data_IF_084121918222
#
_entry.id   IF_084121918222
#
_cell.length_a   1.000
_cell.length_b   1.000
_cell.length_c   1.000
_cell.angle_alpha   90.00
_cell.angle_beta   90.00
_cell.angle_gamma   90.00
#
_symmetry.space_group_name_H-M   'P 1'
#
loop_
_entity.id
_entity.type
_entity.pdbx_description
1 polymer ?
#
# COMPACT_ATOMS: atom_id res chain seq x y z
N UNK A 1 14.56 -13.86 9.73
CA UNK A 1 14.64 -13.42 10.80
C UNK A 1 14.54 -11.75 11.02
N UNK A 2 14.31 -11.34 10.34
CA UNK A 2 14.01 -9.73 10.36
C UNK A 2 12.99 -9.33 10.12
N UNK A 3 11.55 -10.22 9.72
CA UNK A 3 10.15 -9.86 9.79
C UNK A 3 9.46 -9.26 10.99
N UNK A 4 9.61 -9.65 11.94
CA UNK A 4 8.42 -9.99 12.91
C UNK A 4 8.55 -8.71 13.74
N UNK A 5 9.92 -7.85 14.09
CA UNK A 5 9.69 -6.73 14.49
C UNK A 5 9.29 -5.09 13.84
N UNK A 6 9.74 -5.42 12.68
CA UNK A 6 9.20 -3.77 11.61
C UNK A 6 7.90 -4.06 11.65
N UNK A 7 7.29 -4.73 11.27
CA UNK A 7 6.02 -5.70 10.70
C UNK A 7 4.74 -4.75 11.60
N UNK A 8 5.28 -5.66 12.96
CA UNK A 8 4.92 -5.17 14.21
C UNK A 8 4.60 -4.11 14.72
N UNK A 9 6.27 -2.83 14.56
CA UNK A 9 5.58 -1.92 15.01
C UNK A 9 4.85 -1.16 14.31
N UNK A 10 5.27 -1.23 12.55
CA UNK A 10 4.33 -0.39 11.65
C UNK A 10 2.77 -0.82 12.12
N UNK A 11 2.52 -1.94 11.76
CA UNK A 11 1.17 -2.17 12.34
C UNK A 11 0.31 -1.71 13.52
N UNK A 12 1.34 -1.88 14.71
CA UNK A 12 0.34 -0.95 16.38
C UNK A 12 0.27 0.42 15.64
N UNK A 13 1.38 1.13 15.14
CA UNK A 13 1.42 2.36 14.49
C UNK A 13 0.17 2.67 13.53
N UNK A 14 -0.25 2.06 13.13
CA UNK A 14 -1.36 1.96 11.40
C UNK A 14 -2.63 1.09 12.03
N UNK A 15 -2.67 0.45 13.19
CA UNK A 15 -3.79 -0.32 13.95
C UNK A 15 -4.46 1.48 14.64
N UNK A 16 -3.72 1.94 15.36
CA UNK A 16 -4.09 3.13 16.24
C UNK A 16 -4.56 4.01 15.19
N UNK A 17 -4.13 4.43 14.09
CA UNK A 17 -4.56 5.38 12.87
C UNK A 17 -5.55 4.97 11.96
N UNK A 18 -5.27 3.62 11.62
CA UNK A 18 -6.40 2.70 10.54
C UNK A 18 -7.09 1.25 11.24
N UNK A 19 -8.18 1.43 11.69
CA UNK A 19 -9.29 0.06 12.07
C UNK A 19 -9.32 -0.69 11.22
N UNK A 20 -9.20 -0.94 9.85
CA UNK A 20 -9.76 -1.73 8.65
C UNK A 20 -7.90 -2.14 8.45
N UNK A 21 -7.30 -2.22 8.65
CA UNK A 21 -5.80 -2.41 8.29
C UNK A 21 -5.99 -3.79 9.54
N UNK A 22 -6.17 -3.57 11.03
CA UNK A 22 -6.99 -4.81 11.71
C UNK A 22 -7.24 -5.77 10.76
N UNK A 23 -8.87 -5.44 10.50
CA UNK A 23 -9.34 -6.77 9.79
C UNK A 23 -8.85 -6.99 8.51
N UNK A 24 -8.11 -6.61 7.99
CA UNK A 24 -7.34 -7.00 7.10
C UNK A 24 -6.11 -7.85 7.42
N UNK A 25 -5.97 -7.49 8.25
CA UNK A 25 -4.70 -8.43 8.81
C UNK A 25 -4.95 -9.98 9.51
N UNK A 26 -6.16 -9.65 10.17
CA UNK A 26 -7.01 -11.09 10.96
C UNK A 26 -7.28 -11.87 9.97
N UNK A 27 -7.57 -10.95 8.78
CA UNK A 27 -8.48 -12.04 7.66
C UNK A 27 -7.16 -13.19 7.19
N UNK A 28 -6.49 -12.34 6.87
CA UNK A 28 -4.92 -12.97 6.22
C UNK A 28 -4.71 -13.83 7.35
N UNK A 29 -4.82 -13.95 8.71
CA UNK A 29 -3.97 -15.19 9.23
C UNK A 29 -4.96 -15.52 9.15
N UNK A 30 -6.16 -15.57 9.36
CA UNK A 30 -7.41 -16.97 9.31
C UNK A 30 -6.94 -17.49 7.76
N UNK A 31 -7.02 -16.75 7.36
CA UNK A 31 -6.90 -17.88 5.21
C UNK A 31 -5.71 -18.50 5.47
N UNK A 32 -4.67 -18.36 5.87
CA UNK A 32 -3.16 -18.87 5.78
C UNK A 32 -2.86 -19.10 7.10
N UNK A 33 -2.99 -18.90 7.72
CA UNK A 33 -2.23 -19.61 9.24
C UNK A 33 -1.11 -18.75 9.48
N UNK A 34 -0.48 -17.45 8.93
CA UNK A 34 0.02 -16.54 9.13
C UNK A 34 0.52 -15.22 9.20
N UNK A 35 1.54 -14.54 9.42
CA UNK A 35 1.79 -13.32 9.46
C UNK A 35 1.53 -12.87 8.27
N UNK A 36 0.97 -11.78 7.41
CA UNK A 36 1.01 -11.22 5.84
C UNK A 36 2.74 -10.75 6.30
N UNK A 37 3.70 -10.55 5.36
CA UNK A 37 5.09 -10.51 4.67
C UNK A 37 4.98 -9.33 3.85
N UNK A 38 5.97 -8.64 3.70
CA UNK A 38 5.80 -7.28 2.63
C UNK A 38 4.97 -7.83 1.20
N UNK A 39 5.76 -9.41 1.08
CA UNK A 39 4.88 -9.11 -0.66
C UNK A 39 3.54 -9.40 -0.51
N UNK A 40 2.98 -9.94 0.65
CA UNK A 40 1.41 -10.17 0.48
C UNK A 40 0.77 -8.14 1.06
N UNK A 41 1.54 -7.74 1.00
CA UNK A 41 0.81 -6.00 1.28
C UNK A 41 1.34 -5.59 0.12
N UNK A 42 2.13 -5.85 -0.22
CA UNK A 42 2.21 -5.31 -1.98
C UNK A 42 1.49 -5.69 -3.32
N UNK A 43 1.42 -7.09 -2.97
CA UNK A 43 -0.11 -7.85 -3.79
C UNK A 43 -1.46 -7.26 -3.06
N UNK A 44 -1.72 -6.90 -2.07
CA UNK A 44 -2.84 -6.41 -1.90
C UNK A 44 -2.76 -4.88 -2.19
N UNK A 45 -2.26 -3.86 -2.34
CA UNK A 45 -1.80 -2.28 -2.62
C UNK A 45 -2.09 -2.55 -4.21
N UNK A 46 -1.64 -3.58 -5.09
CA UNK A 46 -1.57 -3.54 -6.46
C UNK A 46 -3.19 -4.09 -7.25
N UNK A 47 -3.30 -4.89 -5.94
CA UNK A 47 -5.13 -5.30 -6.47
C UNK A 47 -6.05 -4.35 -6.13
N UNK A 48 -6.01 -3.68 -5.14
CA UNK A 48 -6.64 -2.63 -4.45
C UNK A 48 -6.67 -1.19 -5.41
N UNK A 49 -5.66 -0.76 -6.31
CA UNK A 49 -5.31 -0.01 -7.56
C UNK A 49 -6.07 -0.61 -8.42
N UNK A 50 -6.12 -1.82 -8.93
CA UNK A 50 -6.94 -2.12 -10.00
C UNK A 50 -8.32 -2.18 -9.79
N UNK A 51 -8.77 -2.61 -8.63
CA UNK A 51 -10.07 -2.62 -8.16
C UNK A 51 -10.33 -1.19 -8.49
N UNK A 52 -9.91 -0.23 -7.87
CA UNK A 52 -10.03 1.38 -7.98
C UNK A 52 -10.37 1.93 -9.54
N UNK A 53 -9.22 1.30 -10.23
CA UNK A 53 -9.06 1.56 -11.79
C UNK A 53 -10.50 0.80 -12.39
N UNK A 54 -10.72 -0.30 -12.36
CA UNK A 54 -12.17 -0.84 -12.64
C UNK A 54 -13.54 -0.70 -12.30
N UNK A 55 -13.49 -0.04 -11.15
CA UNK A 55 -14.61 0.74 -10.65
C UNK A 55 -15.20 2.46 -10.83
N UNK A 56 -14.10 2.55 -11.80
CA UNK A 56 -14.38 4.46 -12.52
C UNK A 56 -14.02 3.65 -13.65
N UNK A 57 -13.72 2.80 -14.40
CA UNK A 57 -13.85 2.54 -15.65
C UNK A 57 -15.17 2.40 -15.81
N UNK A 58 -15.68 1.52 -15.06
CA UNK A 58 -17.35 1.15 -14.99
C UNK A 58 -17.71 -0.28 -15.94
N UNK A 59 -18.72 -0.35 -16.44
CA UNK A 59 -19.25 -0.98 -17.06
C UNK A 59 -18.61 -1.50 -18.28
N UNK A 60 -18.31 -0.62 -19.46
CA UNK A 60 -17.95 -0.78 -20.58
C UNK A 60 -16.62 -0.19 -20.35
N UNK A 61 -15.78 -1.39 -20.06
CA UNK A 61 -14.63 -1.67 -20.08
C UNK A 61 -14.04 -2.23 -21.42
N UNK A 62 -12.93 -0.82 -21.36
CA UNK A 62 -11.82 -1.24 -22.38
C UNK A 62 -10.59 -0.89 -21.97
N UNK A 63 -9.02 -1.14 -23.17
CA UNK A 63 -7.88 -0.51 -22.59
C UNK A 63 -7.72 0.55 -22.15
N UNK A 64 -8.36 1.37 -23.18
CA UNK A 64 -8.21 2.65 -22.97
C UNK A 64 -8.86 3.54 -21.59
N UNK A 65 -10.11 3.26 -21.91
CA UNK A 65 -11.16 3.45 -20.33
C UNK A 65 -10.26 2.91 -19.27
N UNK A 66 -9.72 1.95 -19.25
CA UNK A 66 -8.93 1.59 -17.82
C UNK A 66 -7.69 1.95 -17.85
N UNK A 67 -6.87 2.50 -18.25
CA UNK A 67 -5.85 3.57 -18.61
C UNK A 67 -5.79 4.84 -17.85
N UNK A 68 -7.27 5.75 -18.51
CA UNK A 68 -7.67 6.85 -18.03
C UNK A 68 -8.45 6.86 -17.23
N UNK A 69 -9.17 5.62 -16.02
CA UNK A 69 -9.11 5.53 -15.16
C UNK A 69 -8.01 5.69 -13.95
N UNK A 70 -7.25 4.70 -14.28
CA UNK A 70 -6.00 4.48 -13.63
C UNK A 70 -5.46 6.31 -13.61
N UNK A 71 -5.37 6.67 -14.58
CA UNK A 71 -4.59 7.75 -14.81
C UNK A 71 -5.24 8.95 -13.58
N UNK A 72 -6.49 8.92 -13.49
CA UNK A 72 -7.59 9.45 -12.84
C UNK A 72 -7.36 9.25 -11.05
N UNK A 73 -6.44 8.46 -11.11
CA UNK A 73 -6.53 8.39 -9.36
C UNK A 73 -5.23 9.36 -9.30
N UNK A 74 -5.76 10.54 -8.49
CA UNK A 74 -5.07 11.42 -7.47
C UNK A 74 -5.38 11.43 -6.37
N UNK A 75 -4.21 11.63 -5.34
CA UNK A 75 -3.98 11.88 -4.17
C UNK A 75 -4.82 10.67 -2.88
N UNK A 76 -4.43 9.09 -3.71
CA UNK A 76 -5.18 8.45 -2.83
C UNK A 76 -4.35 7.66 -1.83
N UNK A 77 -4.76 7.38 -0.78
CA UNK A 77 -4.49 6.94 0.18
C UNK A 77 -5.03 5.54 0.50
N UNK A 78 -4.32 4.49 0.45
CA UNK A 78 -4.10 3.12 0.33
C UNK A 78 -4.39 2.77 2.05
N UNK A 79 -4.56 1.32 1.94
CA UNK A 79 -5.12 0.39 3.57
C UNK A 79 -3.78 1.01 4.78
N UNK A 80 -2.70 0.78 3.98
CA UNK A 80 -1.12 0.80 4.39
C UNK A 80 -1.10 2.91 5.07
N UNK A 81 -1.82 2.96 4.58
CA UNK A 81 -1.16 5.28 4.59
C UNK A 81 -0.47 5.31 3.40
N UNK A 82 -0.11 4.98 2.32
CA UNK A 82 0.42 5.56 1.62
C UNK A 82 -0.04 6.04 0.38
N UNK A 83 0.40 7.22 -0.21
CA UNK A 83 -0.45 7.99 -0.86
C UNK A 83 0.54 7.91 -2.03
N UNK A 84 -0.64 7.85 -3.31
CA UNK A 84 -0.55 7.44 -4.31
C UNK A 84 -1.09 8.20 -5.77
N UNK A 85 -0.68 8.85 -6.63
CA UNK A 85 -0.95 9.71 -7.63
C UNK A 85 -0.90 9.28 -9.10
N UNK A 86 -1.24 9.04 -9.83
CA UNK A 86 -1.20 8.98 -11.43
C UNK A 86 -1.66 10.25 -12.15
N UNK A 87 -0.87 9.76 -13.75
CA UNK A 87 -1.42 11.08 -14.75
C UNK A 87 -1.30 10.87 -15.75
N UNK A 88 -1.56 11.23 -16.93
CA UNK A 88 -0.73 11.05 -18.13
C UNK A 88 0.09 11.16 -18.85
N UNK A 89 1.24 11.42 -17.89
CA UNK A 89 2.67 12.14 -17.96
C UNK A 89 3.30 11.22 -16.72
N UNK A 90 2.45 10.67 -15.50
CA UNK A 90 2.94 10.05 -14.72
C UNK A 90 2.30 8.40 -14.29
N UNK A 91 3.21 7.40 -14.27
CA UNK A 91 2.77 6.04 -14.57
C UNK A 91 3.46 5.65 -13.08
N UNK A 92 4.27 6.41 -12.80
CA UNK A 92 4.68 5.83 -11.34
C UNK A 92 4.14 6.58 -10.12
N UNK A 93 3.27 5.63 -9.49
CA UNK A 93 2.25 6.00 -8.35
C UNK A 93 2.47 6.69 -7.28
N UNK A 94 3.69 6.49 -6.86
CA UNK A 94 4.41 6.66 -5.45
C UNK A 94 5.08 7.99 -5.79
N UNK A 95 4.56 8.51 -4.82
CA UNK A 95 4.92 10.52 -4.77
C UNK A 95 6.19 10.55 -3.78
N UNK A 96 6.46 9.37 -2.53
CA UNK A 96 7.44 9.79 -1.85
C UNK A 96 7.75 7.98 -1.28
N UNK A 97 9.17 8.12 -0.76
CA UNK A 97 9.75 7.27 -0.39
C UNK A 97 9.86 7.30 1.41
N UNK A 98 9.91 6.75 2.10
CA UNK A 98 10.14 6.57 3.84
C UNK A 98 11.86 6.19 3.85
N UNK A 99 12.79 6.98 4.58
CA UNK A 99 14.03 6.07 5.08
C UNK A 99 13.67 5.52 5.76
N UNK A 100 14.77 4.23 5.97
CA UNK A 100 14.69 3.19 7.03
C UNK A 100 16.17 3.03 7.30
N UNK A 101 16.74 3.06 8.55
CA UNK A 101 18.39 2.27 8.56
C UNK A 101 18.03 1.48 9.63
N UNK A 102 19.24 0.49 9.16
CA UNK A 102 19.68 -0.82 10.68
C UNK A 102 20.31 -0.12 11.62
N UNK A 103 19.32 -0.59 12.66
CA UNK A 103 19.88 -0.20 13.81
C UNK A 103 19.54 -0.95 14.87
N UNK A 104 21.17 -1.53 15.81
CA UNK A 104 20.56 -2.75 16.32
C UNK A 104 20.55 -3.78 15.84
N UNK A 105 20.72 -4.03 14.19
CA UNK A 105 20.63 -5.67 13.92
C UNK A 105 19.04 -4.99 13.28
N UNK A 106 18.10 -3.92 13.38
CA UNK A 106 16.88 -4.17 13.14
C UNK A 106 16.79 -2.88 11.90
N UNK A 107 16.00 -3.14 11.24
CA UNK A 107 15.33 -1.79 10.54
C UNK A 107 14.46 -1.09 11.12
N UNK A 108 14.91 0.32 11.19
CA UNK A 108 13.86 1.62 11.63
C UNK A 108 13.68 2.57 10.53
N UNK A 109 11.96 2.64 10.52
CA UNK A 109 11.90 3.77 10.12
C UNK A 109 12.21 5.14 10.69
N UNK A 110 12.75 5.77 9.74
CA UNK A 110 13.31 7.27 9.86
C UNK A 110 11.88 8.30 9.88
N UNK A 111 11.74 9.63 10.67
CA UNK A 111 10.99 10.47 10.12
C UNK A 111 11.07 11.24 8.99
N UNK A 112 12.16 11.06 8.28
CA UNK A 112 12.15 11.39 7.04
C UNK A 112 11.66 11.00 5.68
N UNK A 113 10.97 11.41 4.77
CA UNK A 113 10.83 10.80 3.51
C UNK A 113 11.25 11.46 2.35
N UNK A 114 11.61 11.28 1.57
CA UNK A 114 11.86 12.00 0.32
C UNK A 114 11.44 11.67 -0.76
N UNK A 115 10.68 13.53 -1.14
CA UNK A 115 9.28 13.30 -2.16
C UNK A 115 10.35 13.25 -3.76
N UNK A 116 9.65 13.09 -4.88
CA UNK A 116 10.45 13.27 -6.16
C UNK A 116 9.07 13.05 -7.22
#
# INVERSE_FOLDING_TARGET
YMRMNTLEKVYKCLEEMNPELRGWWDRYISMYGEEPGVPAMEGYRVADLVFQALDRAGRNLTTDGFISALESIDDYTDLFGYRVSFGPNKHGGATESVLSQVQGGRWVALEQSVSY
#
